data_IF_256097000663
#
_entry.id   IF_256097000663
#
_cell.length_a   1.000
_cell.length_b   1.000
_cell.length_c   1.000
_cell.angle_alpha   90.00
_cell.angle_beta   90.00
_cell.angle_gamma   90.00
#
_symmetry.space_group_name_H-M   'P 1'
#
loop_
_entity.id
_entity.type
_entity.pdbx_description
1 polymer ?
#
# COMPACT_ATOMS: atom_id res chain seq x y z
N UNK A 1 -24.15 -36.63 22.35
CA UNK A 1 -23.58 -34.47 22.90
C UNK A 1 -22.47 -34.57 24.20
N UNK A 2 -21.16 -34.02 22.97
CA UNK A 2 -20.34 -34.13 23.53
C UNK A 2 -19.72 -32.44 23.71
N UNK A 3 -19.85 -32.13 24.81
CA UNK A 3 -19.88 -30.13 25.32
C UNK A 3 -18.55 -30.09 25.22
N UNK A 4 -17.32 -30.46 24.54
CA UNK A 4 -16.06 -29.44 24.34
C UNK A 4 -16.03 -29.21 23.30
N UNK A 5 -16.62 -29.04 22.11
CA UNK A 5 -16.69 -28.70 20.62
C UNK A 5 -17.22 -27.16 20.71
N UNK A 6 -18.44 -27.25 21.30
CA UNK A 6 -18.89 -25.85 21.13
C UNK A 6 -17.66 -25.00 22.05
N UNK A 7 -17.29 -24.79 23.14
CA UNK A 7 -16.76 -24.66 23.86
C UNK A 7 -14.75 -23.90 23.28
N UNK A 8 -14.60 -24.59 22.18
CA UNK A 8 -13.81 -24.59 21.08
C UNK A 8 -13.87 -23.97 20.04
N UNK A 9 -15.25 -23.90 19.28
CA UNK A 9 -15.62 -22.90 18.63
C UNK A 9 -15.85 -21.38 18.79
N UNK A 10 -16.41 -21.78 20.33
CA UNK A 10 -16.84 -19.78 21.22
C UNK A 10 -15.31 -19.35 21.19
N UNK A 11 -14.17 -19.97 21.38
CA UNK A 11 -12.86 -19.46 22.00
C UNK A 11 -12.62 -19.01 20.39
N UNK A 12 -12.76 -20.01 19.20
CA UNK A 12 -12.02 -19.58 17.85
C UNK A 12 -12.61 -17.79 17.84
N UNK A 13 -14.23 -17.97 17.19
CA UNK A 13 -15.21 -17.21 17.51
C UNK A 13 -14.97 -15.89 18.12
N UNK A 14 -14.42 -16.17 19.32
CA UNK A 14 -13.86 -14.58 19.80
C UNK A 14 -12.99 -13.84 19.87
N UNK A 15 -11.67 -15.25 19.46
CA UNK A 15 -10.37 -14.59 18.51
C UNK A 15 -10.72 -13.66 17.39
N UNK A 16 -11.53 -13.86 16.29
CA UNK A 16 -12.01 -13.56 15.39
C UNK A 16 -12.39 -12.04 15.67
N UNK A 17 -13.63 -12.11 16.44
CA UNK A 17 -13.92 -10.91 17.11
C UNK A 17 -12.94 -10.12 17.69
N UNK A 18 -12.21 -10.86 18.32
CA UNK A 18 -10.52 -9.64 18.78
C UNK A 18 -10.19 -8.62 17.61
N UNK A 19 -10.51 -7.29 17.59
CA UNK A 19 -10.10 -6.44 16.90
C UNK A 19 -8.40 -6.42 17.16
N UNK A 20 -7.52 -6.77 16.61
CA UNK A 20 -6.08 -6.64 16.62
C UNK A 20 -5.89 -5.30 16.01
N UNK A 21 -5.29 -4.62 16.49
CA UNK A 21 -4.41 -3.54 16.68
C UNK A 21 -4.43 -3.34 15.11
N UNK A 22 -5.18 -2.21 13.74
CA UNK A 22 -4.32 -1.88 12.80
C UNK A 22 -2.92 -1.87 12.42
N UNK A 23 -2.96 -2.77 11.55
CA UNK A 23 -1.42 -2.70 11.61
C UNK A 23 -0.50 -1.26 10.96
N UNK A 24 0.57 -1.12 11.50
CA UNK A 24 0.97 0.58 10.97
C UNK A 24 0.39 0.71 9.71
N UNK A 25 0.57 1.83 8.91
CA UNK A 25 0.26 1.98 7.67
C UNK A 25 1.57 1.91 6.78
N UNK A 26 1.61 1.56 5.65
CA UNK A 26 2.46 1.28 4.68
C UNK A 26 3.19 2.29 4.78
N UNK A 27 4.71 1.98 4.32
CA UNK A 27 5.14 3.16 4.57
C UNK A 27 5.22 3.83 2.61
N UNK A 28 5.41 5.25 2.51
CA UNK A 28 5.59 5.95 1.25
C UNK A 28 6.31 5.11 0.13
N UNK A 29 7.47 4.58 0.45
CA UNK A 29 8.33 3.95 -0.60
C UNK A 29 7.49 2.56 -1.63
N UNK A 30 6.93 2.04 -0.28
CA UNK A 30 5.68 0.44 -0.25
C UNK A 30 4.39 0.97 -1.57
N UNK A 31 3.66 2.06 -0.96
CA UNK A 31 2.99 2.27 -1.25
C UNK A 31 3.37 3.09 -2.72
N UNK A 32 3.80 3.44 -3.02
CA UNK A 32 5.26 4.09 -4.47
C UNK A 32 4.82 2.99 -5.44
N UNK A 33 5.22 1.74 -4.93
CA UNK A 33 5.59 0.60 -5.40
C UNK A 33 4.52 -0.31 -6.14
N UNK A 34 3.43 -0.25 -5.14
CA UNK A 34 2.28 -1.07 -4.99
C UNK A 34 0.99 -0.45 -6.11
N UNK A 35 1.63 0.85 -6.50
CA UNK A 35 0.34 1.50 -7.17
C UNK A 35 0.71 1.59 -8.20
N UNK A 36 2.25 1.60 -8.09
CA UNK A 36 3.28 1.29 -9.87
C UNK A 36 2.97 0.07 -10.46
N UNK A 37 3.02 -0.80 -9.58
CA UNK A 37 2.65 -2.13 -9.91
C UNK A 37 1.33 -2.50 -10.51
N UNK A 38 0.37 -2.02 -9.60
CA UNK A 38 -0.93 -2.27 -9.97
C UNK A 38 -1.14 -1.43 -11.54
N UNK A 39 -0.55 -0.41 -11.28
CA UNK A 39 -0.60 0.10 -12.81
C UNK A 39 0.08 -0.47 -14.12
N UNK A 40 0.66 -0.92 -13.69
CA UNK A 40 1.79 -1.74 -15.13
C UNK A 40 1.05 -3.41 -15.21
N UNK A 41 -0.05 -3.39 -14.18
CA UNK A 41 -1.33 -4.99 -14.54
C UNK A 41 -2.31 -4.62 -15.61
N UNK A 42 -2.81 -3.16 -14.91
CA UNK A 42 -3.99 -2.86 -15.45
C UNK A 42 -3.46 -2.30 -16.95
N UNK A 43 -2.88 -1.81 -17.19
CA UNK A 43 -1.82 -1.44 -18.73
C UNK A 43 -1.57 -2.21 -19.43
N UNK A 44 -1.13 -3.57 -18.98
CA UNK A 44 -0.71 -4.72 -19.44
C UNK A 44 -2.34 -5.23 -20.04
N UNK A 45 -3.05 -5.36 -19.12
CA UNK A 45 -4.29 -5.90 -19.49
C UNK A 45 -5.29 -5.29 -20.54
N UNK A 46 -5.30 -3.70 -20.08
CA UNK A 46 -6.86 -2.83 -20.72
C UNK A 46 -5.72 -2.30 -21.88
N UNK A 47 -4.61 -1.60 -21.59
CA UNK A 47 -4.13 -0.62 -22.06
C UNK A 47 -3.89 0.63 -21.15
N UNK A 48 -4.03 1.94 -22.02
CA UNK A 48 -3.67 2.96 -21.07
C UNK A 48 -5.28 3.69 -20.77
N UNK A 49 -5.70 2.98 -20.48
CA UNK A 49 -7.11 3.75 -19.77
C UNK A 49 -6.88 4.63 -18.42
N UNK A 50 -8.40 4.86 -18.49
CA UNK A 50 -8.35 5.90 -17.13
C UNK A 50 -8.06 5.76 -16.11
N UNK A 51 -8.40 4.44 -15.42
CA UNK A 51 -8.12 3.70 -14.34
C UNK A 51 -6.90 3.40 -14.16
N UNK A 52 -6.17 3.06 -15.41
CA UNK A 52 -4.25 2.84 -15.47
C UNK A 52 -3.63 4.69 -15.43
N UNK A 53 -4.08 5.36 -15.45
CA UNK A 53 -3.76 6.97 -15.57
C UNK A 53 -3.97 7.40 -13.82
N UNK A 54 -4.45 7.20 -13.54
CA UNK A 54 -5.34 7.26 -12.11
C UNK A 54 -4.15 6.80 -10.68
N UNK A 55 -3.92 5.21 -10.97
CA UNK A 55 -2.75 4.80 -10.61
C UNK A 55 -1.52 5.15 -10.76
N UNK A 56 -0.96 5.59 -12.16
CA UNK A 56 0.27 6.29 -12.36
C UNK A 56 0.49 7.44 -11.47
N UNK A 57 -0.85 8.14 -11.38
CA UNK A 57 -0.70 9.83 -10.74
C UNK A 57 -0.24 9.28 -9.61
N UNK A 58 -1.61 8.59 -8.79
CA UNK A 58 -1.22 8.11 -7.31
C UNK A 58 0.21 7.85 -6.97
N UNK A 59 0.53 6.90 -7.84
CA UNK A 59 2.16 6.50 -7.66
C UNK A 59 3.24 7.52 -7.81
N UNK A 60 2.92 8.11 -8.37
CA UNK A 60 3.81 9.40 -8.60
C UNK A 60 3.55 10.72 -7.80
N UNK A 61 2.73 10.56 -6.71
CA UNK A 61 2.35 11.52 -6.05
C UNK A 61 3.14 10.63 -4.45
N UNK A 62 2.98 9.43 -4.41
CA UNK A 62 3.60 8.92 -3.68
C UNK A 62 4.86 8.54 -3.50
N UNK A 63 5.56 8.42 -4.83
CA UNK A 63 6.98 8.75 -5.24
C UNK A 63 7.95 10.13 -4.76
N UNK A 64 7.13 10.91 -5.00
CA UNK A 64 6.90 12.33 -4.82
C UNK A 64 7.58 12.52 -3.25
N UNK A 65 6.25 12.29 -2.63
CA UNK A 65 6.45 12.49 -0.83
C UNK A 65 6.75 11.73 -0.50
N UNK A 66 7.49 10.53 -0.94
CA UNK A 66 8.52 8.83 -0.23
C UNK A 66 10.00 9.93 -0.75
N UNK A 67 10.35 10.57 -1.69
CA UNK A 67 11.52 11.26 -1.91
C UNK A 67 12.30 12.65 -0.83
N UNK A 68 10.90 13.12 -0.75
CA UNK A 68 10.49 14.51 0.14
C UNK A 68 10.76 14.18 1.56
N UNK A 69 10.45 12.79 2.20
CA UNK A 69 10.27 12.56 3.42
C UNK A 69 11.62 12.10 4.00
N UNK A 70 12.57 11.13 2.66
CA UNK A 70 14.03 10.70 2.26
C UNK A 70 14.74 11.65 2.78
N UNK A 71 14.74 12.53 1.76
CA UNK A 71 15.31 13.80 1.81
C UNK A 71 15.72 13.86 3.06
N UNK A 72 14.69 15.06 3.23
CA UNK A 72 14.36 15.31 4.77
C UNK A 72 14.59 14.88 5.85
N UNK A 73 14.50 13.37 5.82
CA UNK A 73 15.65 12.86 6.75
C UNK A 73 17.05 12.29 6.70
N UNK A 74 17.94 13.47 5.89
CA UNK A 74 18.95 13.44 5.29
C UNK A 74 19.68 12.43 4.49
N UNK A 75 18.65 11.85 3.53
CA UNK A 75 18.92 11.47 3.01
C UNK A 75 19.46 11.62 1.38
N UNK A 76 20.40 11.48 0.59
CA UNK A 76 20.52 11.83 -0.81
C UNK A 76 19.81 11.98 -2.18
N UNK A 77 19.27 12.42 -2.21
CA UNK A 77 17.84 11.65 -3.94
C UNK A 77 18.62 10.71 -4.21
N UNK A 78 19.86 10.61 -5.00
CA UNK A 78 20.29 9.09 -4.99
C UNK A 78 19.91 8.45 -4.18
N UNK A 79 19.66 8.28 -2.93
CA UNK A 79 19.44 7.24 -1.72
C UNK A 79 18.16 7.12 -1.90
N UNK A 80 17.45 8.13 -2.11
CA UNK A 80 15.88 7.91 -2.12
C UNK A 80 15.65 7.26 -3.16
N UNK A 81 15.96 7.31 -4.31
CA UNK A 81 16.11 6.60 -5.59
C UNK A 81 16.28 5.10 -5.64
N UNK A 82 17.29 4.62 -4.76
CA UNK A 82 17.53 3.42 -4.89
C UNK A 82 16.78 2.73 -3.74
N UNK A 83 15.99 3.71 -2.46
CA UNK A 83 15.11 3.02 -2.11
C UNK A 83 13.87 2.60 -2.32
N UNK A 84 13.33 3.80 -3.42
CA UNK A 84 12.37 3.60 -3.61
C UNK A 84 12.25 2.44 -5.26
N UNK A 85 13.53 2.41 -5.53
CA UNK A 85 13.44 1.48 -6.53
C UNK A 85 13.43 -0.47 -5.35
N UNK A 86 14.41 -0.40 -4.57
CA UNK A 86 14.67 -1.43 -4.11
C UNK A 86 13.07 -1.56 -3.00
N UNK A 87 11.94 -0.55 -3.28
CA UNK A 87 10.29 -1.21 -2.63
C UNK A 87 10.01 -1.93 -3.64
N UNK A 88 9.99 -1.16 -4.78
CA UNK A 88 9.77 -1.88 -6.02
C UNK A 88 9.76 -3.00 -6.56
N UNK A 89 11.29 -3.70 -6.41
CA UNK A 89 11.52 -5.14 -6.47
C UNK A 89 10.70 -5.70 -5.50
N UNK A 90 11.26 -5.36 -3.95
CA UNK A 90 10.12 -5.83 -2.82
C UNK A 90 8.54 -6.35 -3.36
N UNK A 91 7.71 -5.28 -3.77
CA UNK A 91 6.41 -4.93 -3.86
C UNK A 91 6.38 -6.60 -5.12
N UNK A 92 7.39 -5.73 -6.25
CA UNK A 92 6.98 -7.17 -7.39
C UNK A 92 7.69 -8.52 -6.76
N UNK A 93 8.30 -9.13 -5.89
CA UNK A 93 8.47 -10.09 -4.89
C UNK A 93 7.33 -10.51 -4.44
N UNK A 94 6.49 -10.12 -3.78
CA UNK A 94 5.79 -10.25 -2.89
C UNK A 94 4.28 -10.67 -3.42
N UNK A 95 4.19 -10.38 -4.49
CA UNK A 95 2.91 -10.33 -5.22
C UNK A 95 1.80 -10.23 -5.53
N UNK A 96 0.92 -10.77 -5.39
CA UNK A 96 -0.20 -10.14 -5.69
C UNK A 96 -0.89 -8.71 -4.20
N UNK A 97 -0.87 -7.69 -4.71
CA UNK A 97 -1.36 -6.91 -3.22
C UNK A 97 -2.85 -7.20 -3.29
N UNK A 98 -2.90 -7.13 -2.09
CA UNK A 98 -5.06 -7.20 -1.34
C UNK A 98 -5.11 -5.97 -2.10
N UNK A 99 -6.67 -5.68 -2.09
CA UNK A 99 -7.80 -4.25 -1.88
C UNK A 99 -7.48 -3.80 -0.75
N UNK A 100 -7.64 -3.97 0.27
CA UNK A 100 -7.18 -3.02 1.53
C UNK A 100 -5.50 -2.88 1.05
N UNK A 101 -4.95 -2.95 0.76
CA UNK A 101 -3.59 -2.23 0.69
C UNK A 101 -3.51 -1.37 0.01
N UNK A 102 -4.23 -1.79 -1.45
CA UNK A 102 -4.11 -0.84 -2.22
C UNK A 102 -5.17 0.66 -1.62
N UNK A 103 -6.34 0.15 -0.96
CA UNK A 103 -6.72 1.44 -0.51
C UNK A 103 -6.07 1.75 0.55
N UNK A 104 -5.16 1.67 1.17
CA UNK A 104 -4.58 2.45 2.40
C UNK A 104 -3.38 3.06 1.66
N UNK A 105 -2.94 3.00 0.39
CA UNK A 105 -2.17 3.66 -0.13
C UNK A 105 -2.20 4.28 -1.03
N UNK A 106 -3.86 4.40 -1.54
CA UNK A 106 -4.67 5.43 -2.01
C UNK A 106 -4.66 6.63 -1.15
N UNK A 107 -5.27 6.49 0.53
CA UNK A 107 -5.81 7.21 1.04
C UNK A 107 -4.44 7.99 1.69
N UNK A 108 -3.36 7.39 1.57
CA UNK A 108 -2.34 8.18 1.74
C UNK A 108 -1.51 9.42 0.51
N UNK A 109 -2.40 8.89 -0.92
CA UNK A 109 -1.59 10.02 -1.62
C UNK A 109 -3.01 10.55 -1.85
N UNK A 110 -3.90 10.62 -1.26
CA UNK A 110 -5.48 12.18 -0.88
C UNK A 110 -4.34 13.40 -0.17
N UNK A 111 -4.93 14.58 -1.16
CA UNK A 111 -4.46 15.51 -0.25
C UNK A 111 -4.60 15.61 1.11
N UNK A 112 -3.94 16.43 1.91
CA UNK A 112 -3.89 16.98 3.25
C UNK A 112 -5.36 17.54 3.05
N UNK A 113 -6.34 17.39 4.14
CA UNK A 113 -6.98 18.23 3.90
C UNK A 113 -6.89 19.93 4.65
N UNK A 114 -7.26 20.71 3.08
CA UNK A 114 -6.67 21.82 2.96
C UNK A 114 -6.07 22.05 1.55
N UNK A 115 -5.49 21.39 1.20
CA UNK A 115 -4.89 21.19 -0.31
C UNK A 115 -5.54 21.59 -1.69
N UNK A 116 -6.66 22.39 -1.29
CA UNK A 116 -7.61 22.95 -2.11
C UNK A 116 -7.43 23.83 -3.20
N UNK A 117 -7.18 24.10 -4.17
CA UNK A 117 -6.99 24.84 -5.03
C UNK A 117 -8.00 24.73 -5.80
#
# INVERSE_FOLDING_TARGET
HAPGLTREVDRCVARMHARAPAPPPPALPHCAAVMGLAYDAVKARDGLTKDAKDLATLASVLAYRARTELTAGGKSEAEADALLAAARASAAKAGATSDDELQACANLAAPAPGDGH
#
